data_IF_761302724170
#
_entry.id   IF_761302724170
#
_cell.length_a   1.000
_cell.length_b   1.000
_cell.length_c   1.000
_cell.angle_alpha   90.00
_cell.angle_beta   90.00
_cell.angle_gamma   90.00
#
_symmetry.space_group_name_H-M   'P 1'
#
loop_
_entity.id
_entity.type
_entity.pdbx_description
1 polymer ?
#
# COMPACT_ATOMS: atom_id res chain seq x y z
N UNK A 1 -15.74 -12.48 -10.63
CA UNK A 1 -15.52 -11.57 -10.56
C UNK A 1 -14.05 -11.40 -11.95
N UNK A 2 -14.09 -10.18 -12.85
CA UNK A 2 -12.85 -10.32 -13.81
C UNK A 2 -11.95 -9.95 -13.36
N UNK A 3 -10.76 -10.46 -13.69
CA UNK A 3 -9.28 -10.57 -13.32
C UNK A 3 -9.09 -8.79 -13.09
N UNK A 4 -8.22 -8.38 -11.78
CA UNK A 4 -7.57 -7.16 -11.76
C UNK A 4 -6.42 -6.90 -12.64
N UNK A 5 -6.44 -6.00 -12.92
CA UNK A 5 -5.03 -5.72 -13.42
C UNK A 5 -4.49 -5.32 -12.46
N UNK A 6 -3.06 -5.66 -12.75
CA UNK A 6 -1.97 -5.51 -11.71
C UNK A 6 -1.52 -3.99 -11.02
N UNK A 7 -1.45 -3.60 -10.17
CA UNK A 7 -0.87 -2.56 -9.76
C UNK A 7 0.39 -1.93 -10.69
N UNK A 8 0.31 -0.36 -10.29
CA UNK A 8 1.70 0.05 -11.12
C UNK A 8 2.11 0.82 -9.54
N UNK A 9 3.34 0.24 -9.55
CA UNK A 9 4.36 0.44 -8.52
C UNK A 9 5.12 2.03 -8.60
N UNK A 10 5.37 2.78 -7.96
CA UNK A 10 6.54 3.91 -8.33
C UNK A 10 7.55 4.16 -7.03
N UNK A 11 8.60 4.28 -6.62
CA UNK A 11 9.52 4.66 -5.65
C UNK A 11 9.20 5.73 -5.12
N UNK A 12 9.11 6.09 -3.60
CA UNK A 12 9.16 7.49 -3.30
C UNK A 12 10.33 7.29 -2.35
N UNK A 13 11.01 8.67 -3.62
CA UNK A 13 12.45 8.44 -2.98
C UNK A 13 13.02 9.88 -1.98
N UNK A 14 14.09 10.06 -1.69
CA UNK A 14 14.43 11.24 -0.75
C UNK A 14 14.25 12.75 -1.90
N UNK A 15 14.06 12.58 -2.92
CA UNK A 15 13.90 13.61 -4.20
C UNK A 15 12.89 15.23 -3.98
N UNK A 16 12.23 14.96 -2.98
CA UNK A 16 11.02 15.56 -2.59
C UNK A 16 11.07 15.80 -1.21
N UNK A 17 10.35 16.71 -0.54
CA UNK A 17 9.61 17.46 0.79
C UNK A 17 9.17 15.86 1.33
N UNK A 18 8.08 14.99 0.42
CA UNK A 18 7.46 14.73 1.30
C UNK A 18 8.12 13.20 1.54
N UNK A 19 8.96 12.31 0.56
CA UNK A 19 9.66 11.88 0.78
C UNK A 19 10.98 11.74 1.38
N UNK A 20 11.43 12.85 1.31
CA UNK A 20 12.48 13.09 2.82
C UNK A 20 12.16 12.83 4.30
N UNK A 21 10.65 13.05 4.55
CA UNK A 21 9.90 13.00 5.79
C UNK A 21 9.64 11.54 6.22
N UNK A 22 8.98 10.70 4.77
CA UNK A 22 8.86 9.20 5.06
C UNK A 22 9.98 8.80 5.45
N UNK A 23 11.33 8.74 4.88
CA UNK A 23 12.91 8.60 5.11
C UNK A 23 13.10 8.62 6.49
N UNK A 24 13.07 10.09 6.62
CA UNK A 24 13.74 10.63 8.37
C UNK A 24 12.80 9.72 9.81
N UNK A 25 11.23 10.24 9.55
CA UNK A 25 10.31 9.59 10.50
C UNK A 25 10.22 8.08 11.06
N UNK A 26 9.95 7.50 9.63
CA UNK A 26 9.11 6.53 9.10
C UNK A 26 9.78 4.90 8.88
N UNK A 27 11.43 4.92 8.18
CA UNK A 27 11.70 3.87 7.77
C UNK A 27 12.69 3.43 9.15
N UNK A 28 12.93 2.16 9.30
CA UNK A 28 12.75 1.14 10.48
C UNK A 28 13.96 0.07 10.05
N UNK A 29 14.25 -0.72 11.03
CA UNK A 29 14.77 -2.24 10.84
C UNK A 29 13.92 -3.04 9.85
N UNK A 30 12.47 -2.42 10.26
CA UNK A 30 11.05 -3.36 9.68
C UNK A 30 10.94 -2.80 8.71
N UNK A 31 10.63 -1.46 8.49
CA UNK A 31 10.49 -0.69 7.62
C UNK A 31 10.93 -0.25 6.11
N UNK A 32 11.17 -0.83 5.03
CA UNK A 32 12.33 -0.65 4.25
C UNK A 32 12.31 0.98 3.46
N UNK A 33 10.97 1.35 3.16
CA UNK A 33 10.50 2.53 2.48
C UNK A 33 9.49 2.42 2.05
N UNK A 34 8.88 3.35 0.86
CA UNK A 34 7.25 3.41 0.24
C UNK A 34 7.59 3.48 -1.07
N UNK A 35 6.52 2.91 -1.60
CA UNK A 35 5.98 3.85 -2.88
C UNK A 35 4.38 4.05 -3.10
N UNK A 36 4.29 5.01 -4.07
CA UNK A 36 3.45 4.88 -4.42
C UNK A 36 2.25 4.11 -5.81
N UNK A 37 1.52 3.88 -5.22
CA UNK A 37 0.35 2.17 -5.63
C UNK A 37 -0.49 2.79 -6.81
N UNK A 38 -0.58 2.64 -7.51
CA UNK A 38 -1.80 2.21 -8.45
C UNK A 38 -2.08 3.89 -9.07
N UNK A 39 -3.11 4.45 -9.72
CA UNK A 39 -3.24 5.36 -11.02
C UNK A 39 -3.62 6.62 -9.80
N UNK A 40 -4.05 6.39 -8.24
CA UNK A 40 -4.21 7.79 -6.93
C UNK A 40 -2.76 7.70 -6.26
N UNK A 41 -1.57 6.62 -6.54
CA UNK A 41 -0.49 7.02 -6.29
C UNK A 41 -0.82 7.05 -4.62
N UNK A 42 -1.20 5.70 -3.79
CA UNK A 42 -1.37 5.91 -2.69
C UNK A 42 0.14 5.49 -1.89
N UNK A 43 0.21 6.30 -0.90
CA UNK A 43 1.40 6.04 -0.52
C UNK A 43 1.24 4.47 -0.01
N UNK A 44 1.81 3.43 0.32
CA UNK A 44 2.63 2.54 0.46
C UNK A 44 3.93 2.04 1.31
N UNK A 45 4.02 1.20 2.21
CA UNK A 45 5.39 0.23 2.17
C UNK A 45 5.90 -0.43 1.29
N UNK A 46 7.01 -0.36 0.96
CA UNK A 46 7.43 -1.45 -0.24
C UNK A 46 6.73 -2.49 -0.32
N UNK A 47 7.27 -3.42 0.96
CA UNK A 47 6.57 -4.81 0.73
C UNK A 47 5.01 -4.95 0.72
N UNK A 48 4.04 -3.74 0.39
CA UNK A 48 3.00 -4.12 -0.44
C UNK A 48 3.03 -4.80 -1.72
N UNK A 49 3.94 -4.16 -2.44
CA UNK A 49 4.28 -4.45 -3.70
C UNK A 49 4.56 -6.15 -4.32
N UNK A 50 4.47 -7.08 -2.70
CA UNK A 50 4.91 -8.17 -2.77
C UNK A 50 3.29 -8.61 -2.40
N UNK A 51 2.27 -8.09 -1.88
CA UNK A 51 1.40 -8.78 -1.60
C UNK A 51 0.02 -7.73 -2.25
N UNK A 52 0.03 -7.00 -2.67
CA UNK A 52 -0.75 -6.63 -3.52
C UNK A 52 -1.76 -7.58 -4.63
N UNK A 53 -1.01 -8.13 -5.50
CA UNK A 53 -1.44 -9.13 -6.30
C UNK A 53 -2.58 -10.33 -5.48
N UNK A 54 -1.67 -11.04 -4.42
CA UNK A 54 -2.75 -12.22 -3.30
C UNK A 54 -3.96 -11.24 -3.14
N UNK A 55 -3.99 -9.91 -2.74
CA UNK A 55 -4.94 -9.88 -1.79
C UNK A 55 -5.99 -9.21 -2.91
N UNK A 56 -5.55 -8.88 -4.49
CA UNK A 56 -6.55 -8.74 -5.21
C UNK A 56 -7.28 -10.07 -5.91
N UNK A 57 -6.68 -11.19 -5.37
CA UNK A 57 -6.45 -12.46 -6.27
C UNK A 57 -7.83 -13.56 -5.03
N UNK A 58 -7.96 -12.56 -3.78
CA UNK A 58 -8.56 -13.08 -2.79
C UNK A 58 -9.75 -13.70 -3.31
N UNK A 59 -10.33 -15.04 -2.59
CA UNK A 59 -11.77 -15.36 -2.78
C UNK A 59 -12.62 -14.80 -1.89
N UNK A 60 -13.63 -13.84 -2.42
CA UNK A 60 -14.88 -12.87 -2.24
C UNK A 60 -15.32 -14.24 -1.90
N UNK A 61 -16.08 -14.51 -0.52
CA UNK A 61 -18.00 -15.04 -0.38
C UNK A 61 -18.68 -14.14 0.00
N UNK A 62 -19.11 -15.18 -0.21
CA UNK A 62 -21.24 -13.97 0.36
C UNK A 62 -21.11 -13.76 1.57
N UNK A 63 -21.13 -14.38 2.45
CA UNK A 63 -20.90 -13.99 3.72
C UNK A 63 -19.31 -12.85 4.93
N UNK A 64 -18.81 -13.21 4.24
CA UNK A 64 -17.58 -12.43 4.09
C UNK A 64 -18.06 -10.96 4.99
N UNK A 65 -18.11 -10.24 5.77
CA UNK A 65 -17.87 -8.97 6.66
C UNK A 65 -16.96 -8.39 6.55
N UNK A 66 -16.77 -7.05 5.75
CA UNK A 66 -15.43 -6.11 5.82
C UNK A 66 -16.24 -4.61 6.52
N UNK A 67 -14.65 -4.68 7.60
CA UNK A 67 -14.74 -3.38 7.83
C UNK A 67 -13.78 -2.54 7.72
N UNK A 68 -13.58 -1.53 6.87
CA UNK A 68 -12.50 -0.81 5.68
C UNK A 68 -12.25 0.88 6.79
N UNK A 69 -11.16 1.04 6.77
CA UNK A 69 -10.78 2.63 7.35
C UNK A 69 -9.39 2.61 7.11
N UNK A 70 -9.47 3.91 7.12
CA UNK A 70 -8.08 4.32 6.96
C UNK A 70 -7.72 4.37 8.92
N UNK A 71 -6.17 4.29 8.69
CA UNK A 71 -5.54 3.88 10.48
C UNK A 71 -6.22 4.75 11.41
N UNK A 72 -6.50 4.24 12.34
CA UNK A 72 -6.68 5.36 13.30
C UNK A 72 -8.12 5.79 13.34
N UNK A 73 -9.39 6.01 12.69
CA UNK A 73 -10.59 6.12 12.90
C UNK A 73 -11.83 5.53 13.24
N UNK A 74 -11.03 4.64 14.42
CA UNK A 74 -12.57 3.76 15.08
C UNK A 74 -12.10 2.15 14.87
N UNK A 75 -11.27 1.64 14.24
CA UNK A 75 -10.94 0.31 14.30
C UNK A 75 -9.33 0.23 15.11
#
# INVERSE_FOLDING_TARGET
>A
MPAVAPLSFAAVDGSDRVGRLLQEYFVSAFRKGYVQCGDKKVAMPVRYADLAQPILDLPIRDDDVWVVSHPKTGE
#
